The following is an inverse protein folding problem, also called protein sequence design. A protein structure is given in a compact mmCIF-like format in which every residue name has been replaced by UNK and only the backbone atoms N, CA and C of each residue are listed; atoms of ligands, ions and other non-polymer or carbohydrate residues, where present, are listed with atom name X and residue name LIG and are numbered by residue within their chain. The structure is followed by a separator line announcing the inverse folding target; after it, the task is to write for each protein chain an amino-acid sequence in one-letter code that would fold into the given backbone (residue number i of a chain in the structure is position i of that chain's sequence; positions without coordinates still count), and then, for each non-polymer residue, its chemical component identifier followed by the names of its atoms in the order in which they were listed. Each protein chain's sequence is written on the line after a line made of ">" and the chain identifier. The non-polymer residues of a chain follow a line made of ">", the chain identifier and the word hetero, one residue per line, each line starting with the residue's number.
data_IF_199376835648
#
_entry.id   IF_199376835648
#
_cell.length_a   1.000
_cell.length_b   1.000
_cell.length_c   1.000
_cell.angle_alpha   90.00
_cell.angle_beta   90.00
_cell.angle_gamma   90.00
#
_symmetry.space_group_name_H-M   'P 1'
#
loop_
_entity.id
_entity.type
_entity.pdbx_description
1 polymer ?
#
# COMPACT_ATOMS: atom_id res chain seq x y z
N UNK A 1 -36.03 14.47 1.06
CA UNK A 1 -34.84 14.70 -0.44
C UNK A 1 -33.59 14.24 0.19
N UNK A 2 -33.58 13.12 -0.15
CA UNK A 2 -31.79 12.56 0.34
C UNK A 2 -30.66 13.28 -1.00
N UNK A 3 -30.13 14.32 -0.31
CA UNK A 3 -29.41 14.66 -1.30
C UNK A 3 -28.36 13.48 -1.51
N UNK A 4 -28.05 13.47 -2.70
CA UNK A 4 -27.30 12.48 -3.53
C UNK A 4 -25.68 13.43 -3.22
N UNK A 5 -24.73 12.93 -2.32
CA UNK A 5 -24.22 13.38 -1.70
C UNK A 5 -22.58 12.55 -2.77
N UNK A 6 -22.07 13.15 -4.18
CA UNK A 6 -21.60 12.58 -4.98
C UNK A 6 -20.18 12.74 -4.33
N UNK A 7 -19.61 10.96 -4.47
CA UNK A 7 -18.31 11.17 -3.44
C UNK A 7 -17.20 11.57 -4.64
N UNK A 8 -16.21 12.40 -3.77
CA UNK A 8 -15.24 12.91 -4.23
C UNK A 8 -14.46 11.58 -4.78
N UNK A 9 -13.41 11.74 -6.10
CA UNK A 9 -12.82 10.07 -6.54
C UNK A 9 -11.88 9.79 -5.89
N UNK A 10 -11.17 10.82 -5.17
CA UNK A 10 -9.67 10.11 -4.49
C UNK A 10 -9.11 10.97 -3.71
N UNK A 11 -8.47 10.63 -2.95
CA UNK A 11 -7.73 11.82 -1.75
C UNK A 11 -5.56 11.08 -1.58
N UNK A 12 -4.73 11.79 -1.58
CA UNK A 12 -4.04 10.75 -1.07
C UNK A 12 -3.26 11.16 0.22
N UNK A 13 -3.34 9.95 1.05
CA UNK A 13 -3.22 9.99 2.07
C UNK A 13 -1.98 9.88 2.43
N UNK A 14 -1.31 10.98 3.60
CA UNK A 14 0.21 10.72 3.70
C UNK A 14 0.44 10.98 5.43
N UNK A 15 0.89 9.56 6.06
CA UNK A 15 0.83 8.92 7.10
C UNK A 15 2.08 9.95 7.49
N UNK A 16 1.88 10.70 8.90
CA UNK A 16 3.01 11.74 9.38
C UNK A 16 3.11 11.36 10.72
N UNK A 17 4.57 10.95 11.11
CA UNK A 17 4.00 10.43 12.30
C UNK A 17 5.85 10.85 12.97
N UNK A 18 6.47 11.50 12.85
CA UNK A 18 7.78 12.73 13.25
C UNK A 18 8.14 14.66 13.04
N UNK A 19 8.23 15.08 13.72
CA UNK A 19 8.07 16.58 13.40
C UNK A 19 9.17 17.07 12.95
N UNK A 20 10.03 16.23 12.09
CA UNK A 20 10.95 17.14 11.10
C UNK A 20 11.19 15.84 9.65
N UNK A 21 11.27 16.58 8.84
CA UNK A 21 11.04 16.15 7.55
C UNK A 21 13.14 15.38 7.19
N UNK A 22 13.15 14.17 7.01
CA UNK A 22 14.90 14.24 6.28
C UNK A 22 14.50 14.56 4.91
N UNK A 23 15.82 14.28 4.23
CA UNK A 23 16.21 15.00 2.86
C UNK A 23 15.46 13.54 1.86
N UNK A 24 15.35 12.86 2.03
CA UNK A 24 14.41 11.68 1.47
C UNK A 24 13.04 11.64 1.98
N UNK A 25 12.14 12.19 3.00
CA UNK A 25 10.90 12.78 2.85
C UNK A 25 10.55 13.56 2.14
N UNK A 26 12.00 14.82 2.30
CA UNK A 26 11.42 16.00 1.27
C UNK A 26 11.49 15.27 0.08
N UNK A 27 12.53 15.15 -0.82
CA UNK A 27 12.33 14.27 -1.83
C UNK A 27 11.08 13.76 -2.41
N UNK A 28 10.41 12.47 -1.82
CA UNK A 28 8.70 11.85 -1.62
C UNK A 28 8.33 13.00 -1.68
N UNK A 29 7.76 13.63 -1.03
CA UNK A 29 6.55 14.70 -0.76
C UNK A 29 7.05 16.01 -1.89
N UNK A 30 7.83 16.61 -2.23
CA UNK A 30 8.27 17.47 -3.69
C UNK A 30 8.00 16.47 -4.69
N UNK A 31 8.04 15.48 -5.26
CA UNK A 31 7.77 14.65 -6.30
C UNK A 31 6.26 14.54 -6.36
N UNK A 32 5.74 14.07 -4.87
CA UNK A 32 4.28 13.80 -4.63
C UNK A 32 3.53 15.00 -5.34
N UNK A 33 3.60 16.27 -4.46
CA UNK A 33 3.11 17.87 -5.07
C UNK A 33 3.15 17.62 -6.62
N UNK A 34 4.31 17.51 -7.18
CA UNK A 34 5.31 17.78 -8.82
C UNK A 34 4.00 16.72 -9.62
N UNK A 35 3.32 15.58 -9.03
CA UNK A 35 2.71 14.63 -10.22
C UNK A 35 1.27 14.51 -9.54
N UNK A 36 1.43 14.83 -8.64
CA UNK A 36 0.00 14.25 -7.65
C UNK A 36 -1.18 15.71 -7.46
N UNK A 37 -0.27 16.96 -7.69
CA UNK A 37 -1.02 17.81 -7.33
C UNK A 37 -2.01 18.17 -7.38
N UNK A 38 -3.05 18.30 -8.56
CA UNK A 38 -4.29 17.99 -8.83
C UNK A 38 -5.20 17.29 -7.50
N UNK A 39 -4.84 16.54 -7.12
CA UNK A 39 -5.42 15.83 -5.95
C UNK A 39 -5.41 15.88 -4.26
N UNK A 40 -6.82 16.45 -3.84
CA UNK A 40 -6.29 16.66 -2.25
C UNK A 40 -5.08 15.41 -1.68
N UNK A 41 -4.59 16.21 -0.42
CA UNK A 41 -3.65 15.45 0.21
C UNK A 41 -4.06 15.63 1.20
N UNK A 42 -4.01 14.73 1.91
CA UNK A 42 -4.88 14.36 3.42
C UNK A 42 -3.34 13.88 4.21
N UNK A 43 -2.74 14.77 5.52
CA UNK A 43 -1.98 13.88 6.50
C UNK A 43 -2.81 13.28 7.24
N UNK A 44 -2.39 12.16 7.95
CA UNK A 44 -2.95 10.98 8.97
C UNK A 44 -1.38 11.37 10.10
N UNK A 45 -1.96 11.59 11.52
CA UNK A 45 -1.07 12.08 12.02
C UNK A 45 -1.37 11.45 13.61
N UNK A 46 -0.66 11.09 14.29
CA UNK A 46 -1.01 11.30 15.83
C UNK A 46 -1.40 12.49 16.23
N UNK A 47 -2.41 12.60 17.40
CA UNK A 47 -2.95 13.38 18.22
C UNK A 47 -1.57 14.53 18.49
N UNK A 48 -0.43 14.10 19.36
CA UNK A 48 0.58 14.70 20.53
C UNK A 48 1.74 15.79 19.07
N UNK A 49 2.13 15.17 17.83
CA UNK A 49 3.01 15.71 17.13
C UNK A 49 2.63 16.36 16.92
N UNK A 50 3.45 18.14 16.17
CA UNK A 50 3.06 19.14 15.41
C UNK A 50 3.95 18.64 14.18
N UNK A 51 3.03 19.10 13.32
CA UNK A 51 3.57 19.03 11.52
C UNK A 51 4.69 19.68 11.60
N UNK A 52 5.54 19.26 10.45
CA UNK A 52 6.32 20.01 10.37
C UNK A 52 5.98 20.89 8.55
N UNK A 53 6.98 21.82 8.91
CA UNK A 53 6.38 23.16 7.54
C UNK A 53 6.47 22.29 6.39
N UNK A 54 5.52 22.47 5.63
CA UNK A 54 5.50 22.33 4.36
C UNK A 54 5.72 22.96 3.04
N UNK A 55 5.94 24.46 3.66
CA UNK A 55 6.05 25.36 2.74
C UNK A 55 7.30 25.16 1.75
N UNK A 56 6.97 25.57 0.52
CA UNK A 56 7.38 25.13 -0.92
C UNK A 56 8.07 23.70 -1.11
N UNK A 57 7.24 22.52 -0.45
CA UNK A 57 7.25 20.91 -0.34
C UNK A 57 6.12 20.55 -1.20
N UNK A 58 4.65 20.66 -0.04
CA UNK A 58 3.59 19.78 -0.77
C UNK A 58 2.37 21.21 -0.52
N UNK A 59 1.31 20.88 -0.50
CA UNK A 59 0.04 21.81 -0.03
C UNK A 59 -0.61 20.58 0.17
N UNK A 60 -1.11 20.99 1.44
CA UNK A 60 -2.18 19.58 2.50
C UNK A 60 -3.45 20.63 2.48
N UNK A 61 -4.30 19.64 2.02
CA UNK A 61 -5.55 19.76 2.53
C UNK A 61 -6.23 20.20 3.50
N UNK A 62 -5.89 18.89 4.08
CA UNK A 62 -6.80 18.75 5.85
C UNK A 62 -5.76 17.75 5.78
N UNK A 63 -5.85 17.75 7.12
CA UNK A 63 -5.58 16.92 8.56
C UNK A 63 -6.23 16.32 9.17
N UNK A 64 -5.97 14.99 9.50
CA UNK A 64 -6.92 13.96 10.44
C UNK A 64 -5.87 13.29 11.66
N UNK A 65 -6.37 13.34 12.52
CA UNK A 65 -5.75 12.96 14.10
C UNK A 65 -6.45 11.74 14.01
N UNK A 66 -5.53 11.35 14.80
CA UNK A 66 -6.06 9.87 15.53
C UNK A 66 -4.99 9.39 16.89
N UNK A 67 -5.61 8.46 17.63
CA UNK A 67 -4.89 8.39 18.79
C UNK A 67 -3.00 7.91 18.63
N UNK A 68 -2.56 8.60 19.26
CA UNK A 68 -0.89 7.87 19.10
C UNK A 68 -0.81 6.61 19.19
N UNK A 69 -1.31 5.90 19.89
CA UNK A 69 -0.77 4.51 20.11
C UNK A 69 -0.93 3.71 19.00
N UNK A 70 -1.57 4.11 17.74
CA UNK A 70 -1.45 3.93 16.61
C UNK A 70 -0.19 4.27 15.70
N UNK A 71 0.85 5.23 16.44
CA UNK A 71 1.90 5.58 15.47
C UNK A 71 2.79 5.26 16.14
N UNK A 72 3.15 4.55 17.09
CA UNK A 72 4.30 4.37 18.14
C UNK A 72 4.81 3.01 17.87
N UNK A 73 4.39 2.44 17.15
CA UNK A 73 4.57 0.96 16.88
C UNK A 73 4.44 0.64 15.07
N UNK A 74 4.67 -0.53 14.47
CA UNK A 74 4.37 -1.31 13.45
C UNK A 74 2.75 -1.83 13.88
N UNK A 75 2.92 -2.04 15.07
CA UNK A 75 1.13 -3.32 15.75
C UNK A 75 0.23 -1.79 15.40
N UNK A 76 0.48 -0.99 15.84
CA UNK A 76 0.15 0.20 16.06
C UNK A 76 -0.73 0.40 15.05
N UNK A 77 0.40 1.07 14.33
CA UNK A 77 -0.55 1.10 12.61
C UNK A 77 -1.13 0.10 11.87
N UNK A 78 -0.51 -1.18 12.36
CA UNK A 78 -1.78 -2.21 11.67
C UNK A 78 -2.85 -2.31 12.29
N UNK A 79 -2.85 -1.80 13.66
CA UNK A 79 -4.74 -1.22 14.27
C UNK A 79 -5.06 -0.07 13.39
N UNK A 80 -4.34 0.50 13.41
CA UNK A 80 -5.46 2.12 12.61
C UNK A 80 -5.11 1.58 11.23
N UNK A 81 -4.51 0.50 10.40
CA UNK A 81 -5.16 0.32 8.74
C UNK A 81 -6.16 -0.69 9.24
N UNK A 82 -6.75 -1.49 10.29
CA UNK A 82 -7.39 -2.40 10.28
C UNK A 82 -8.83 -1.69 10.87
N UNK A 83 -9.07 -0.58 11.11
CA UNK A 83 -10.16 -0.13 12.09
C UNK A 83 -11.32 0.12 11.31
N UNK A 84 -12.54 0.82 11.62
CA UNK A 84 -13.37 0.96 11.04
C UNK A 84 -13.10 2.70 11.28
N UNK A 85 -12.32 3.30 12.48
CA UNK A 85 -12.21 4.97 12.15
C UNK A 85 -11.41 5.50 11.03
N UNK A 86 -10.97 4.51 10.76
CA UNK A 86 -9.51 4.92 9.38
C UNK A 86 -10.64 4.95 8.57
N UNK A 87 -10.93 4.49 8.35
CA UNK A 87 -11.68 4.45 6.92
C UNK A 87 -12.97 4.89 6.69
N UNK A 88 -13.59 5.27 8.10
CA UNK A 88 -14.78 6.11 8.23
C UNK A 88 -14.49 7.36 7.73
N UNK A 89 -13.12 7.98 8.49
CA UNK A 89 -12.46 9.05 8.35
C UNK A 89 -12.55 9.59 6.77
N UNK A 90 -12.78 9.40 5.85
CA UNK A 90 -12.61 8.99 4.24
C UNK A 90 -13.88 9.04 3.37
N UNK A 91 -14.72 8.31 4.09
CA UNK A 91 -16.00 8.00 4.04
C UNK A 91 -16.74 9.25 2.46
N UNK A 92 -16.04 10.48 2.41
CA UNK A 92 -16.24 11.07 1.17
C UNK A 92 -15.89 10.69 0.24
N UNK A 93 -14.85 9.73 0.06
CA UNK A 93 -13.92 9.42 -1.03
C UNK A 93 -14.24 8.44 -1.53
N UNK A 94 -14.43 7.85 -2.71
CA UNK A 94 -14.44 6.52 -3.70
C UNK A 94 -13.01 5.95 -3.34
N UNK A 95 -11.76 6.48 -3.46
CA UNK A 95 -10.79 6.09 -3.26
C UNK A 95 -10.03 6.46 -2.13
N UNK A 96 -8.83 5.86 -1.45
CA UNK A 96 -7.48 6.46 -0.91
C UNK A 96 -6.31 6.13 -1.41
N UNK A 97 -5.44 6.80 -1.75
CA UNK A 97 -4.11 6.54 -2.10
C UNK A 97 -2.93 6.61 -0.95
N UNK A 98 -2.54 5.31 -0.46
CA UNK A 98 -1.81 5.91 0.76
C UNK A 98 -0.58 6.03 -0.12
N UNK A 99 0.08 7.08 0.67
CA UNK A 99 1.52 7.41 0.59
C UNK A 99 2.48 7.20 1.39
N UNK A 100 2.96 6.81 1.90
CA UNK A 100 4.04 6.75 2.92
C UNK A 100 5.33 7.55 2.12
N UNK A 101 5.85 8.13 3.56
CA UNK A 101 7.13 9.03 3.19
C UNK A 101 7.94 8.63 2.19
N UNK A 102 8.59 6.85 2.43
CA UNK A 102 9.14 6.41 1.30
C UNK A 102 8.67 6.03 -0.17
N UNK A 103 7.86 6.15 -0.31
CA UNK A 103 6.71 6.09 -1.65
C UNK A 103 7.29 6.96 -2.30
N UNK A 104 7.44 7.20 -3.54
CA UNK A 104 7.90 7.82 -4.63
C UNK A 104 6.88 7.45 -6.01
N UNK A 105 6.05 8.73 -6.58
CA UNK A 105 5.64 8.40 -7.79
C UNK A 105 5.93 8.88 -9.26
N UNK A 106 5.88 8.35 -10.22
CA UNK A 106 6.66 8.45 -11.52
C UNK A 106 6.25 9.61 -12.22
N UNK A 107 4.97 9.05 -12.46
CA UNK A 107 3.94 9.68 -13.44
C UNK A 107 2.46 9.55 -12.96
N UNK A 108 1.41 10.85 -13.10
CA UNK A 108 0.14 10.55 -13.13
C UNK A 108 -0.69 9.47 -13.79
N UNK A 109 -1.26 8.54 -13.16
CA UNK A 109 -1.83 7.65 -13.28
C UNK A 109 -3.12 7.27 -12.25
N UNK A 110 -2.94 8.14 -11.58
CA UNK A 110 -4.40 7.99 -10.10
C UNK A 110 -5.16 7.30 -10.42
N UNK A 111 -6.39 8.39 -11.31
CA UNK A 111 -7.21 8.30 -11.46
C UNK A 111 -7.44 7.08 -12.68
N UNK A 112 -6.62 6.86 -13.51
CA UNK A 112 -6.34 5.60 -14.47
C UNK A 112 -6.77 4.41 -13.10
N UNK A 113 -5.86 4.37 -12.15
CA UNK A 113 -6.12 3.29 -11.36
C UNK A 113 -7.47 3.06 -10.88
N UNK A 114 -8.29 4.38 -10.42
CA UNK A 114 -9.23 4.62 -9.94
C UNK A 114 -10.77 3.98 -10.47
N UNK A 115 -10.42 4.11 -12.27
CA UNK A 115 -10.64 3.62 -13.22
C UNK A 115 -10.82 2.26 -13.21
N UNK A 116 -9.98 1.31 -12.99
CA UNK A 116 -9.88 -0.01 -13.14
C UNK A 116 -10.76 -1.04 -12.35
N UNK A 117 -11.52 -0.45 -11.35
CA UNK A 117 -12.70 -1.14 -10.41
C UNK A 117 -12.01 -2.15 -9.68
N UNK A 118 -10.89 -2.13 -9.18
CA UNK A 118 -9.85 -2.94 -7.79
C UNK A 118 -10.41 -2.34 -6.54
N UNK A 119 -10.40 -2.85 -5.52
CA UNK A 119 -10.69 -2.49 -4.35
C UNK A 119 -9.25 -2.28 -3.86
N UNK A 120 -8.29 -2.77 -4.00
CA UNK A 120 -6.63 -3.22 -3.76
C UNK A 120 -5.74 -3.47 -4.45
N UNK A 121 -5.05 -2.41 -4.95
CA UNK A 121 -3.44 -2.71 -5.16
C UNK A 121 -2.60 -1.45 -4.65
N UNK A 122 -1.29 -2.59 -4.53
CA UNK A 122 -0.24 -2.32 -4.06
C UNK A 122 1.14 -2.72 -5.02
N UNK A 123 2.44 -2.78 -4.30
CA UNK A 123 3.51 -3.31 -4.98
C UNK A 123 3.29 -4.95 -4.43
N UNK A 124 3.77 -5.46 -5.78
CA UNK A 124 3.72 -7.08 -5.20
C UNK A 124 5.03 -7.70 -4.80
N UNK A 125 4.67 -8.83 -4.03
CA UNK A 125 5.87 -9.34 -3.11
C UNK A 125 6.45 -10.32 -4.72
N UNK A 126 7.35 -9.96 -5.42
CA UNK A 126 7.96 -10.55 -6.41
C UNK A 126 8.75 -11.98 -5.92
N UNK A 127 8.77 -12.71 -6.56
CA UNK A 127 10.23 -13.67 -5.98
C UNK A 127 11.18 -13.33 -6.63
N UNK A 128 12.39 -13.62 -5.99
CA UNK A 128 13.98 -12.82 -6.96
C UNK A 128 13.91 -14.39 -7.87
N UNK A 129 13.49 -15.47 -8.01
CA UNK A 129 13.82 -15.97 -9.01
C UNK A 129 12.44 -16.77 -9.71
N UNK A 130 12.73 -17.09 -10.87
CA UNK A 130 12.09 -17.57 -12.02
C UNK A 130 11.32 -19.10 -12.02
N UNK A 131 10.41 -19.68 -12.00
CA UNK A 131 9.89 -20.86 -11.94
C UNK A 131 10.54 -22.21 -12.91
N UNK A 132 11.20 -21.33 -14.11
CA UNK A 132 11.72 -22.11 -14.90
C UNK A 132 10.87 -22.92 -16.15
N UNK A 133 10.38 -22.41 -17.63
CA UNK A 133 9.50 -23.08 -18.09
C UNK A 133 7.77 -23.23 -17.70
N UNK A 134 7.16 -23.14 -18.12
CA UNK A 134 5.59 -22.94 -18.56
C UNK A 134 5.21 -24.10 -17.43
N UNK A 135 5.39 -25.41 -17.53
CA UNK A 135 4.79 -26.17 -16.91
C UNK A 135 5.10 -25.71 -15.25
N UNK A 136 6.32 -25.63 -14.58
CA UNK A 136 6.90 -25.12 -13.60
C UNK A 136 5.95 -24.22 -13.25
N UNK A 137 6.14 -23.15 -13.94
CA UNK A 137 5.27 -21.94 -13.52
C UNK A 137 3.83 -21.95 -13.11
N UNK A 138 3.12 -22.86 -14.10
CA UNK A 138 1.42 -23.50 -13.80
C UNK A 138 1.51 -24.30 -12.58
N UNK A 139 2.11 -25.73 -12.20
CA UNK A 139 2.65 -26.19 -10.62
C UNK A 139 3.20 -25.46 -9.47
N UNK A 140 3.81 -24.31 -9.81
CA UNK A 140 4.21 -23.44 -8.67
C UNK A 140 2.76 -22.52 -8.22
N UNK A 141 2.25 -22.23 -9.24
CA UNK A 141 1.47 -20.92 -9.26
C UNK A 141 -0.17 -21.96 -8.49
N UNK A 142 -0.76 -23.84 -9.16
CA UNK A 142 -1.01 -24.19 -8.11
C UNK A 142 -0.76 -24.54 -6.74
N UNK A 143 0.22 -24.40 -6.32
CA UNK A 143 0.88 -24.68 -5.18
C UNK A 143 0.43 -23.42 -3.76
N UNK A 144 1.07 -22.88 -4.67
CA UNK A 144 0.83 -22.01 -3.78
C UNK A 144 -0.52 -20.75 -3.50
N UNK A 145 -1.50 -21.05 -4.41
CA UNK A 145 -2.72 -21.44 -5.00
C UNK A 145 -3.55 -22.33 -3.54
N UNK A 146 -3.05 -23.32 -3.15
CA UNK A 146 -3.25 -24.54 -2.14
C UNK A 146 -2.32 -23.93 -0.51
N UNK A 147 -1.47 -23.34 -1.06
CA UNK A 147 -0.81 -23.21 0.11
C UNK A 147 -2.07 -21.81 0.76
N UNK A 148 -2.48 -21.12 0.01
CA UNK A 148 -3.38 -19.74 0.25
C UNK A 148 -4.48 -20.24 1.02
N UNK A 149 -4.91 -21.11 0.58
CA UNK A 149 -6.38 -22.00 0.08
C UNK A 149 -6.80 -22.40 1.52
N UNK A 150 -5.42 -23.40 2.27
CA UNK A 150 -5.41 -24.08 3.29
C UNK A 150 -4.52 -23.70 4.56
N UNK A 151 -3.97 -22.53 3.96
CA UNK A 151 -3.24 -22.10 5.49
C UNK A 151 -1.70 -22.70 5.71
N UNK A 152 -1.30 -23.76 4.40
CA UNK A 152 -0.16 -24.44 5.10
C UNK A 152 0.82 -23.48 5.63
N UNK A 153 1.23 -23.87 6.80
CA UNK A 153 2.28 -22.97 7.60
C UNK A 153 3.35 -24.06 7.43
N UNK A 154 4.84 -23.53 7.69
CA UNK A 154 6.09 -23.88 8.47
C UNK A 154 6.16 -23.17 9.59
N UNK A 155 6.58 -24.11 10.49
CA UNK A 155 7.64 -23.33 11.57
C UNK A 155 6.65 -23.17 12.35
N UNK A 156 5.31 -23.31 12.26
CA UNK A 156 4.27 -22.48 12.59
C UNK A 156 3.06 -21.29 12.54
N UNK A 157 4.24 -20.32 11.21
CA UNK A 157 4.35 -19.33 10.78
C UNK A 157 3.58 -20.35 9.33
N UNK A 158 2.86 -18.69 8.19
CA UNK A 158 1.87 -18.54 7.05
C UNK A 158 3.31 -18.79 6.19
N UNK A 159 3.43 -20.23 5.60
CA UNK A 159 4.37 -20.61 4.77
C UNK A 159 4.77 -19.36 3.55
N UNK A 160 6.03 -19.12 3.50
CA UNK A 160 6.64 -18.10 2.47
C UNK A 160 5.84 -18.13 1.08
N UNK A 161 5.59 -19.38 0.51
CA UNK A 161 4.46 -19.15 -0.33
C UNK A 161 3.47 -18.54 -1.02
N UNK A 162 3.00 -18.43 0.42
CA UNK A 162 1.38 -17.57 0.48
C UNK A 162 1.78 -16.12 0.18
N UNK A 163 2.88 -15.88 -0.46
CA UNK A 163 2.96 -14.53 -0.29
C UNK A 163 4.03 -14.44 -1.91
N UNK A 164 4.39 -15.38 -2.13
CA UNK A 164 5.15 -15.23 -3.42
C UNK A 164 4.20 -14.70 -4.69
N UNK A 165 4.77 -13.85 -5.56
CA UNK A 165 3.38 -13.14 -6.52
C UNK A 165 2.17 -12.73 -6.05
N UNK A 166 2.04 -12.17 -4.97
CA UNK A 166 1.42 -11.60 -4.23
C UNK A 166 0.94 -10.12 -4.50
N UNK A 167 0.04 -9.57 -4.96
CA UNK A 167 0.00 -8.04 -4.68
C UNK A 167 -0.40 -7.55 -3.37
N UNK A 168 0.41 -7.02 -2.28
CA UNK A 168 0.66 -7.24 -1.12
C UNK A 168 0.85 -5.14 -1.23
N UNK A 169 1.67 -4.68 0.02
CA UNK A 169 2.15 -3.54 0.78
C UNK A 169 1.05 -2.57 0.87
N UNK A 170 1.28 -1.94 2.55
CA UNK A 170 0.49 -1.03 2.75
C UNK A 170 1.03 0.76 2.55
N UNK A 171 2.74 0.56 2.23
CA UNK A 171 2.84 1.82 2.34
C UNK A 171 2.62 2.69 0.91
N UNK A 172 2.76 1.82 -0.11
CA UNK A 172 1.81 2.75 -1.56
C UNK A 172 0.83 2.18 -2.06
N UNK A 173 -0.34 2.18 -1.71
CA UNK A 173 -1.62 1.45 -2.00
C UNK A 173 -2.79 1.91 -2.61
N UNK A 174 -3.51 1.76 -3.46
CA UNK A 174 -4.80 2.29 -3.72
C UNK A 174 -5.63 1.44 -2.70
N UNK A 175 -6.74 1.72 -2.11
CA UNK A 175 -7.92 1.08 -1.60
C UNK A 175 -9.49 1.62 -1.68
N UNK A 176 -10.09 0.69 -2.22
CA UNK A 176 -11.59 1.00 -2.16
C UNK A 176 -12.27 1.41 -0.96
N UNK A 177 -12.59 2.95 -0.67
CA UNK A 177 -13.12 2.85 0.93
C UNK A 177 -14.43 2.47 1.45
N UNK A 178 -15.03 2.13 0.63
CA UNK A 178 -16.59 1.56 1.03
C UNK A 178 -16.37 0.08 1.11
N UNK A 179 -15.52 -0.93 0.78
CA UNK A 179 -15.40 -1.94 0.31
C UNK A 179 -14.33 -2.26 1.85
N UNK A 180 -13.50 -1.55 1.91
CA UNK A 180 -12.56 -1.60 3.27
C UNK A 180 -13.30 -1.49 4.54
N UNK A 181 -14.21 -0.01 4.56
CA UNK A 181 -14.98 0.23 5.70
C UNK A 181 -16.11 -1.06 5.72
N UNK A 182 -16.80 -1.55 5.00
CA UNK A 182 -17.32 -2.98 5.27
C UNK A 182 -17.01 -4.01 5.19
N UNK A 183 -15.48 -4.54 5.00
CA UNK A 183 -14.61 -5.60 4.91
C UNK A 183 -14.67 -5.05 6.94
N UNK A 184 -13.71 -4.28 7.26
CA UNK A 184 -13.75 -3.72 9.06
C UNK A 184 -14.85 -4.21 9.71
N UNK A 185 -16.11 -3.65 9.20
CA UNK A 185 -17.57 -3.81 9.99
C UNK A 185 -17.63 -5.13 10.15
N UNK A 186 -17.56 -6.40 9.48
CA UNK A 186 -17.55 -7.57 9.18
C UNK A 186 -16.75 -8.39 9.56
N UNK A 187 -15.74 -8.49 9.48
CA UNK A 187 -14.51 -9.33 9.68
C UNK A 187 -13.78 -8.98 11.41
N UNK A 188 -14.47 -8.56 12.17
CA UNK A 188 -13.69 -8.08 13.50
C UNK A 188 -13.04 -9.09 14.08
N UNK A 189 -13.77 -10.40 14.20
CA UNK A 189 -13.01 -12.05 15.19
C UNK A 189 -11.78 -12.28 14.12
N UNK A 190 -12.05 -11.72 12.44
CA UNK A 190 -10.85 -11.98 11.92
C UNK A 190 -9.80 -10.70 12.18
N UNK A 191 -10.06 -9.83 11.84
CA UNK A 191 -8.98 -8.98 12.42
C UNK A 191 -8.33 -9.55 13.88
N UNK A 192 -8.92 -9.11 14.53
CA UNK A 192 -8.96 -9.16 16.22
C UNK A 192 -8.05 -10.66 16.34
N UNK A 193 -7.99 -11.76 15.07
CA UNK A 193 -7.10 -13.01 15.35
C UNK A 193 -5.59 -12.08 15.04
N UNK A 194 -5.57 -11.23 13.77
CA UNK A 194 -4.75 -10.61 13.24
C UNK A 194 -3.77 -10.47 14.10
N UNK A 195 -4.55 -9.17 14.96
CA UNK A 195 -3.86 -8.40 15.75
C UNK A 195 -3.41 -8.85 17.02
N UNK A 196 -3.60 -10.59 17.19
CA UNK A 196 -3.70 -11.00 18.58
C UNK A 196 -2.04 -11.44 18.08
N UNK A 197 -1.58 -11.35 17.24
CA UNK A 197 0.02 -11.76 16.60
C UNK A 197 1.35 -11.03 16.48
N UNK A 198 1.49 -9.88 17.38
CA UNK A 198 2.45 -9.01 17.46
C UNK A 198 3.60 -9.26 17.10
N UNK A 199 4.59 -8.49 16.28
CA UNK A 199 5.89 -8.52 16.13
C UNK A 199 5.93 -9.72 15.22
N UNK A 200 4.98 -10.65 13.84
CA UNK A 200 4.93 -11.31 13.13
C UNK A 200 4.35 -10.56 11.69
N UNK A 201 5.40 -10.50 11.24
CA UNK A 201 5.25 -10.06 9.98
C UNK A 201 4.09 -10.30 8.76
N UNK A 202 4.10 -11.71 8.99
CA UNK A 202 3.29 -12.85 8.53
C UNK A 202 1.45 -12.46 8.92
N UNK A 203 1.75 -11.56 10.22
CA UNK A 203 0.27 -10.76 10.63
C UNK A 203 0.40 -9.61 9.92
N UNK A 204 0.80 -8.81 9.13
CA UNK A 204 0.55 -7.67 9.01
C UNK A 204 -0.60 -6.79 8.13
N UNK A 205 -1.24 -5.57 8.09
CA UNK A 205 -2.08 -5.62 8.06
C UNK A 205 -2.61 -5.67 6.07
N UNK A 206 -1.34 -5.17 5.75
CA UNK A 206 -1.14 -5.72 3.77
C UNK A 206 -1.25 -7.55 3.53
N UNK A 207 -0.88 -7.81 4.57
CA UNK A 207 -1.12 -9.45 4.62
C UNK A 207 -2.55 -9.89 4.46
N UNK A 208 -3.04 -9.16 5.74
CA UNK A 208 -5.09 -9.06 5.49
C UNK A 208 -5.44 -8.66 4.75
N UNK A 209 -5.10 -7.47 4.65
CA UNK A 209 -6.08 -7.43 3.06
C UNK A 209 -5.66 -8.43 1.61
N UNK A 210 -4.48 -8.34 1.62
CA UNK A 210 -3.89 -9.06 0.32
C UNK A 210 -4.20 -10.63 0.10
N UNK A 211 -4.36 -11.28 1.41
CA UNK A 211 -4.31 -12.84 1.90
C UNK A 211 -5.08 -13.05 2.52
N UNK A 212 -5.67 -12.88 3.57
CA UNK A 212 -6.44 -13.54 4.51
C UNK A 212 -7.73 -13.06 4.05
N UNK A 213 -8.65 -11.61 3.62
CA UNK A 213 -9.58 -11.54 3.70
C UNK A 213 -10.01 -12.57 1.96
N UNK A 214 -9.15 -12.84 1.50
CA UNK A 214 -9.66 -13.56 -0.14
C UNK A 214 -9.42 -15.10 0.27
N UNK A 215 -8.69 -15.61 1.40
CA UNK A 215 -8.43 -17.20 1.32
C UNK A 215 -9.58 -17.99 1.08
N UNK A 216 -10.78 -17.64 1.48
CA UNK A 216 -11.96 -18.63 1.60
C UNK A 216 -12.71 -18.57 0.66
N UNK A 217 -13.01 -17.35 0.06
CA UNK A 217 -14.20 -16.77 -0.52
C UNK A 217 -13.53 -15.44 -1.76
N UNK A 218 -13.40 -14.95 -2.39
CA UNK A 218 -13.29 -13.75 -3.15
C UNK A 218 -14.00 -12.52 -2.44
N UNK A 219 -13.86 -11.49 -1.41
CA UNK A 219 -14.22 -10.50 -1.25
C UNK A 219 -13.96 -9.18 -1.67
N UNK A 220 -12.43 -9.01 -1.85
CA UNK A 220 -12.16 -7.83 -2.52
C UNK A 220 -11.34 -8.07 -3.97
N UNK A 221 -11.36 -7.30 -4.90
CA UNK A 221 -11.00 -7.65 -6.32
C UNK A 221 -9.45 -6.78 -6.10
N UNK A 222 -8.60 -7.95 -6.18
CA UNK A 222 -7.35 -7.94 -6.17
C UNK A 222 -7.10 -8.20 -7.34
N UNK A 223 -5.30 -6.91 -8.03
CA UNK A 223 -5.14 -7.54 -9.72
C UNK A 223 -4.44 -8.56 -9.26
N UNK A 224 -3.75 -9.68 -10.31
CA UNK A 224 -2.65 -10.01 -10.29
C UNK A 224 -0.95 -9.50 -10.12
N UNK A 225 -0.17 -9.95 -10.09
CA UNK A 225 0.82 -9.57 -9.49
C UNK A 225 1.65 -8.88 -10.57
N UNK A 226 1.36 -9.06 -12.09
CA UNK A 226 1.76 -8.76 -13.42
C UNK A 226 1.17 -6.80 -13.26
N UNK A 227 -0.11 -7.03 -13.02
CA UNK A 227 -0.97 -5.74 -13.13
C UNK A 227 -0.12 -5.07 -11.99
N UNK A 228 -0.60 -5.51 -10.83
CA UNK A 228 0.48 -4.95 -9.38
C UNK A 228 1.57 -4.44 -9.79
N UNK A 229 2.88 -5.38 -10.74
CA UNK A 229 4.26 -4.39 -11.23
C UNK A 229 3.77 -2.73 -12.30
N UNK A 230 2.67 -2.82 -12.67
CA UNK A 230 2.48 -1.45 -13.76
C UNK A 230 2.38 -0.45 -12.16
N UNK A 231 1.30 -0.97 -11.22
CA UNK A 231 1.21 0.27 -10.04
C UNK A 231 2.32 0.50 -9.76
N UNK A 232 3.43 -0.46 -8.83
CA UNK A 232 4.00 -0.18 -8.56
C UNK A 232 5.44 -1.16 -7.67
N UNK A 233 6.43 -0.74 -7.29
CA UNK A 233 7.75 -1.36 -7.12
C UNK A 233 7.80 -1.57 -5.40
N UNK A 234 8.44 -2.72 -5.25
CA UNK A 234 9.14 -3.07 -4.09
C UNK A 234 10.37 -3.56 -3.71
N UNK A 235 9.65 -4.89 -3.61
CA UNK A 235 10.53 -5.93 -3.64
C UNK A 235 11.56 -6.58 -4.70
N UNK A 236 13.19 -6.49 -4.71
CA UNK A 236 13.50 -6.59 -6.09
C UNK A 236 12.96 -5.83 -6.88
N UNK A 237 13.44 -4.49 -6.88
CA UNK A 237 13.16 -4.05 -8.07
C UNK A 237 13.81 -4.11 -9.38
N UNK A 238 14.68 -4.74 -9.64
CA UNK A 238 15.55 -4.80 -11.04
C UNK A 238 15.22 -5.92 -11.78
N UNK A 239 14.09 -7.05 -10.88
CA UNK A 239 13.48 -8.00 -11.21
C UNK A 239 11.98 -7.72 -11.70
N UNK A 240 11.52 -6.63 -11.11
CA UNK A 240 10.19 -6.15 -11.29
C UNK A 240 10.44 -5.54 -12.67
N UNK A 241 11.52 -4.50 -12.35
CA UNK A 241 11.71 -4.19 -14.13
C UNK A 241 11.73 -4.66 -15.51
N UNK A 242 12.37 -5.40 -15.11
CA UNK A 242 12.84 -6.66 -16.44
C UNK A 242 10.99 -7.79 -16.39
N UNK A 243 10.48 -7.64 -15.64
CA UNK A 243 9.09 -8.35 -16.06
C UNK A 243 7.87 -7.31 -16.27
N UNK A 244 8.21 -6.17 -16.27
CA UNK A 244 6.83 -5.38 -16.19
C UNK A 244 7.65 -4.39 -17.38
N UNK A 245 8.87 -4.18 -17.27
CA UNK A 245 9.79 -3.71 -19.07
C UNK A 245 9.14 -1.97 -19.18
N UNK A 246 8.66 -1.66 -17.86
CA UNK A 246 8.75 0.01 -18.07
C UNK A 246 8.86 0.17 -16.74
N UNK A 247 8.99 1.86 -15.97
CA UNK A 247 9.02 1.99 -14.72
C UNK A 247 7.05 2.06 -14.43
N UNK A 248 6.95 1.87 -13.15
CA UNK A 248 5.30 1.34 -12.28
C UNK A 248 5.05 3.20 -12.31
N UNK A 249 3.82 3.13 -11.79
CA UNK A 249 2.82 4.28 -11.35
C UNK A 249 4.00 5.15 -10.32
N UNK A 250 4.55 4.18 -9.53
CA UNK A 250 5.04 4.18 -8.46
C UNK A 250 6.37 3.63 -8.01
N UNK A 251 6.77 3.34 -6.67
CA UNK A 251 7.82 2.69 -5.60
C UNK A 251 7.22 2.99 -3.88
N UNK A 252 7.74 1.59 -3.54
CA UNK A 252 7.83 2.34 -1.66
C UNK A 252 8.96 1.39 -1.89
N UNK A 253 9.43 2.15 -0.71
CA UNK A 253 10.83 1.52 0.23
C UNK A 253 11.92 2.11 -0.65
N UNK A 254 12.11 2.57 -1.71
CA UNK A 254 13.19 3.78 -2.81
C UNK A 254 14.28 3.15 -1.84
N UNK A 255 14.33 3.63 -0.51
CA UNK A 255 15.67 4.23 -0.06
C UNK A 255 16.41 3.33 0.35
N UNK A 256 15.95 1.86 0.32
CA UNK A 256 16.54 0.43 0.64
C UNK A 256 17.33 -0.09 -0.80
N UNK A 257 16.96 0.45 -2.09
CA UNK A 257 17.53 -0.13 -3.22
C UNK A 257 18.27 1.19 -3.51
N UNK A 258 18.49 2.24 -3.35
CA UNK A 258 19.13 3.02 -3.55
C UNK A 258 20.22 3.62 -5.52
N UNK A 259 20.49 2.26 -5.00
CA UNK A 259 21.63 1.78 -6.29
C UNK A 259 20.80 1.53 -7.63
N UNK A 260 20.13 1.02 -7.08
CA UNK A 260 19.13 0.70 -8.43
C UNK A 260 18.00 2.26 -8.82
N UNK A 261 17.50 2.69 -7.81
CA UNK A 261 16.49 3.82 -7.95
C UNK A 261 17.74 5.42 -8.46
N UNK A 262 18.79 5.62 -8.15
CA UNK A 262 19.71 6.56 -8.49
C UNK A 262 19.51 6.82 -10.15
N UNK A 263 20.04 5.70 -10.91
CA UNK A 263 20.06 6.72 -12.32
C UNK A 263 18.24 7.73 -12.82
N UNK A 264 17.71 6.65 -12.83
CA UNK A 264 16.00 7.15 -12.37
C UNK A 264 15.39 8.45 -11.96
N UNK A 265 16.30 8.79 -10.39
CA UNK A 265 16.24 9.87 -9.86
C UNK A 265 16.92 11.22 -10.62
N UNK A 266 18.10 10.26 -10.41
CA UNK A 266 18.52 11.35 -11.12
C UNK A 266 18.52 12.06 -13.08
N UNK A 267 17.91 11.40 -13.60
CA UNK A 267 16.77 11.85 -14.65
C UNK A 267 15.87 12.97 -14.34
N UNK A 268 15.14 13.08 -13.09
CA UNK A 268 14.31 13.78 -12.53
C UNK A 268 14.93 14.95 -11.35
N UNK A 269 16.27 15.18 -11.70
CA UNK A 269 17.34 15.97 -10.87
C UNK A 269 17.15 15.64 -9.08
N UNK A 270 16.76 14.66 -8.97
CA UNK A 270 17.02 14.02 -7.68
C UNK A 270 18.34 13.28 -7.54
N UNK A 271 19.25 13.86 -6.32
CA UNK A 271 20.43 13.01 -6.16
C UNK A 271 20.22 12.12 -4.52
N UNK A 272 20.35 11.15 -4.76
CA UNK A 272 20.48 10.21 -3.45
C UNK A 272 20.91 9.18 -3.54
#
# INVERSE_FOLDING_TARGET
>A
MSTINFKKKVAVIIPIYKESLSYNDIIALTQCELILGSYPKIVVKPEKIELPSFSGIIEISNVVCFDNEYFDSIEGYNKLMLSTNFYQAFEDFEYILIHQLDAFVFKDELNYWCNQNLDYVGAPWIRPIDDGGIFKTIKSQLRRNLHIRYNIKKDGLPSPRQFENRVGNGGFSLRRVDKFLRVVRSSQDMINNYLSKPGIHEYNEDVFWSIEINRKKKILNIPSFKIGLKFAFELCPERALIINHNLPFGCHGWDKNKDFWRPFFKEMNYNI
#
